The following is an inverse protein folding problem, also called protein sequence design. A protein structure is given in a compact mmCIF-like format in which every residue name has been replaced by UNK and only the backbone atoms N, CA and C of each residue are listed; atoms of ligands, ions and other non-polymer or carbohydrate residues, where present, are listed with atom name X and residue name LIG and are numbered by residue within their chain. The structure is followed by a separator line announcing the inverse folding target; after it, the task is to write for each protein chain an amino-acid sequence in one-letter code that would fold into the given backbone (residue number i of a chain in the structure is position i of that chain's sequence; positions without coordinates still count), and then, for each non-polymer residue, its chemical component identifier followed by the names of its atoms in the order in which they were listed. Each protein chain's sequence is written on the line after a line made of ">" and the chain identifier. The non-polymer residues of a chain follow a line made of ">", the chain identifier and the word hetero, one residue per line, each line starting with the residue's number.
data_IF_548883726059
#
_entry.id   IF_548883726059
#
_cell.length_a   1.000
_cell.length_b   1.000
_cell.length_c   1.000
_cell.angle_alpha   90.00
_cell.angle_beta   90.00
_cell.angle_gamma   90.00
#
_symmetry.space_group_name_H-M   'P 1'
#
loop_
_entity.id
_entity.type
_entity.pdbx_description
1 polymer ?
#
# COMPACT_ATOMS: atom_id res chain seq x y z
N UNK A 1 2.77 -5.47 -1.57
CA UNK A 1 3.71 -6.60 -0.84
C UNK A 1 3.89 -7.82 -0.98
N UNK A 2 5.00 -8.39 -0.31
CA UNK A 2 5.36 -9.71 -0.67
C UNK A 2 5.72 -9.78 0.54
N UNK A 3 4.81 -11.19 1.12
CA UNK A 3 4.97 -11.94 2.65
C UNK A 3 5.46 -13.29 2.71
N UNK A 4 6.62 -13.35 3.26
CA UNK A 4 6.74 -15.47 3.41
C UNK A 4 7.01 -15.34 4.62
N UNK A 5 6.39 -16.77 4.89
CA UNK A 5 6.62 -17.72 6.20
C UNK A 5 6.70 -19.07 5.66
N UNK A 6 7.90 -19.63 6.63
CA UNK A 6 8.60 -20.95 6.66
C UNK A 6 8.24 -21.75 7.88
N UNK A 7 7.52 -22.45 7.51
CA UNK A 7 7.25 -23.54 9.15
C UNK A 7 8.95 -24.35 9.45
N UNK A 8 9.50 -23.59 10.54
CA UNK A 8 10.56 -24.12 11.28
C UNK A 8 10.22 -26.03 11.91
N UNK A 9 8.74 -25.62 12.81
CA UNK A 9 9.01 -26.84 13.52
C UNK A 9 7.29 -26.86 13.55
N UNK A 10 6.67 -26.71 12.78
CA UNK A 10 4.61 -26.63 12.78
C UNK A 10 4.37 -27.01 12.09
N UNK A 11 3.31 -28.31 12.11
CA UNK A 11 2.55 -28.73 11.55
C UNK A 11 0.81 -28.44 12.00
N UNK A 12 0.50 -28.18 10.68
CA UNK A 12 -0.71 -27.43 11.04
C UNK A 12 -1.53 -26.30 10.06
N UNK A 13 -2.69 -25.52 9.91
CA UNK A 13 -3.04 -24.85 9.04
C UNK A 13 -2.36 -23.13 9.96
N UNK A 14 -1.79 -22.62 8.45
CA UNK A 14 -1.50 -21.20 8.36
C UNK A 14 -2.36 -20.83 7.70
N UNK A 15 -2.93 -19.67 8.16
CA UNK A 15 -3.51 -18.60 7.19
C UNK A 15 -3.11 -17.59 7.54
N UNK A 16 -3.31 -16.91 6.49
CA UNK A 16 -2.90 -15.21 5.42
C UNK A 16 -3.94 -14.69 5.67
N UNK A 17 -3.82 -13.10 6.31
CA UNK A 17 -5.47 -12.59 6.36
C UNK A 17 -5.05 -11.26 5.51
N UNK A 18 -5.06 -11.06 4.05
CA UNK A 18 -4.71 -9.81 3.59
C UNK A 18 -6.23 -8.99 4.09
N UNK A 19 -6.32 -7.94 4.37
CA UNK A 19 -7.45 -7.06 4.68
C UNK A 19 -6.80 -5.30 4.72
N UNK A 20 -8.10 -4.75 4.38
CA UNK A 20 -8.08 -3.35 4.84
C UNK A 20 -8.53 -2.89 6.03
N UNK A 21 -8.13 -2.06 6.57
CA UNK A 21 -9.14 -1.56 8.12
C UNK A 21 -9.54 -0.31 7.85
N UNK A 22 -10.66 0.38 7.65
CA UNK A 22 -11.11 1.35 7.74
C UNK A 22 -11.66 2.22 9.24
N UNK A 23 -11.38 0.99 10.49
CA UNK A 23 -11.22 1.96 11.67
C UNK A 23 -9.87 2.55 12.12
N UNK A 24 -9.18 3.15 10.87
CA UNK A 24 -7.74 3.94 11.82
C UNK A 24 -8.04 4.99 12.23
N UNK A 25 -7.63 5.46 13.40
CA UNK A 25 -7.36 7.07 13.92
C UNK A 25 -5.78 7.40 14.17
N UNK A 26 -5.84 9.22 13.81
CA UNK A 26 -4.96 10.05 13.82
C UNK A 26 -4.35 9.18 15.07
N UNK A 27 -3.34 8.88 15.70
CA UNK A 27 -2.54 9.05 16.79
C UNK A 27 -1.52 10.23 16.97
N UNK A 28 -1.54 11.21 16.02
CA UNK A 28 -0.17 12.08 16.45
C UNK A 28 -0.93 13.14 16.39
N UNK A 29 -1.47 14.48 16.23
CA UNK A 29 -2.07 15.67 17.08
C UNK A 29 -3.41 15.61 17.38
N UNK A 30 -3.99 14.94 16.76
CA UNK A 30 -5.94 14.86 17.07
C UNK A 30 -5.71 13.24 17.40
N UNK A 31 -5.36 12.75 18.60
CA UNK A 31 -5.84 11.34 19.19
C UNK A 31 -7.38 10.79 19.20
N UNK A 32 -7.76 10.25 18.76
CA UNK A 32 -9.34 9.41 18.49
C UNK A 32 -9.69 10.03 17.38
N UNK A 33 -9.26 11.39 16.41
CA UNK A 33 -10.15 11.78 16.02
C UNK A 33 -10.12 10.85 14.37
N UNK A 34 -11.57 10.82 13.77
CA UNK A 34 -10.98 9.68 12.95
C UNK A 34 -11.26 10.88 11.44
N UNK A 35 -10.50 10.62 10.30
CA UNK A 35 -10.09 11.62 9.59
C UNK A 35 -11.41 10.96 8.24
N UNK A 36 -11.69 9.81 8.10
CA UNK A 36 -12.40 8.94 7.32
C UNK A 36 -13.63 8.92 7.57
N UNK A 37 -14.56 8.71 6.48
CA UNK A 37 -16.09 8.35 6.66
C UNK A 37 -15.55 7.20 5.53
N UNK A 38 -16.18 5.93 6.04
CA UNK A 38 -16.82 4.77 5.61
C UNK A 38 -17.75 4.82 4.20
N UNK A 39 -17.38 5.20 2.88
CA UNK A 39 -18.65 5.28 2.00
C UNK A 39 -19.51 3.79 1.36
N UNK A 40 -18.53 2.77 1.13
CA UNK A 40 -18.82 1.37 1.05
C UNK A 40 -17.52 0.59 1.15
N UNK A 41 -17.43 -0.80 1.36
CA UNK A 41 -16.72 -1.75 1.32
C UNK A 41 -16.91 -2.70 1.00
N UNK A 42 -16.52 -4.06 0.54
CA UNK A 42 -16.53 -5.14 0.02
C UNK A 42 -15.82 -6.42 -1.08
N UNK A 43 -16.38 -7.40 -1.17
CA UNK A 43 -15.05 -8.09 -1.72
C UNK A 43 -16.23 -8.13 -3.25
N UNK A 44 -15.39 -8.33 -4.19
CA UNK A 44 -15.51 -9.20 -5.43
C UNK A 44 -14.72 -10.63 -5.69
N UNK A 45 -14.68 -11.28 -6.69
CA UNK A 45 -14.43 -12.40 -6.92
C UNK A 45 -13.18 -12.73 -6.33
N UNK A 46 -12.20 -11.53 -6.29
CA UNK A 46 -10.70 -11.74 -6.67
C UNK A 46 -10.07 -10.34 -5.77
N UNK A 47 -11.46 -9.49 -5.88
CA UNK A 47 -10.36 -7.94 -4.85
C UNK A 47 -11.45 -7.65 -4.09
N UNK A 48 -10.79 -7.22 -2.83
CA UNK A 48 -11.68 -6.41 -1.91
C UNK A 48 -11.53 -4.69 -2.31
N UNK A 49 -12.56 -4.00 -1.34
CA UNK A 49 -11.72 -2.23 -1.70
C UNK A 49 -12.91 -1.82 -0.65
N UNK A 50 -12.19 -0.63 -0.21
CA UNK A 50 -12.55 0.46 0.58
C UNK A 50 -12.92 1.56 0.02
N UNK A 51 -13.87 2.38 0.21
CA UNK A 51 -13.90 3.23 -0.59
C UNK A 51 -14.59 4.27 0.68
N UNK A 52 -13.76 5.59 0.77
CA UNK A 52 -13.69 6.07 1.79
C UNK A 52 -13.31 7.93 1.22
N UNK A 53 -14.11 8.75 2.38
CA UNK A 53 -14.27 9.90 1.74
C UNK A 53 -13.97 10.79 3.30
N UNK A 54 -13.26 11.56 3.28
CA UNK A 54 -12.51 12.65 4.51
C UNK A 54 -13.95 13.59 4.88
N UNK A 55 -13.62 13.74 6.25
CA UNK A 55 -15.27 14.34 6.87
C UNK A 55 -14.80 15.98 6.49
N UNK A 56 -13.79 16.90 6.44
CA UNK A 56 -14.17 18.09 6.55
C UNK A 56 -13.96 18.47 5.01
N UNK A 57 -13.20 18.16 4.26
CA UNK A 57 -13.49 18.06 2.71
C UNK A 57 -13.84 16.95 1.71
N UNK A 58 -13.97 17.38 0.80
CA UNK A 58 -14.96 16.16 0.03
C UNK A 58 -14.22 15.52 -0.99
N UNK A 59 -13.00 15.18 -0.45
CA UNK A 59 -11.62 13.96 -1.03
C UNK A 59 -12.02 12.75 -0.53
N UNK A 60 -12.66 12.04 -1.93
CA UNK A 60 -12.87 10.88 -2.20
C UNK A 60 -11.61 9.71 -2.43
N UNK A 61 -11.40 8.08 -1.65
CA UNK A 61 -10.32 7.59 -2.09
C UNK A 61 -10.80 5.98 -1.89
N UNK A 62 -10.94 5.58 -3.29
CA UNK A 62 -10.99 3.68 -3.02
C UNK A 62 -9.65 3.07 -3.11
N UNK A 63 -9.33 2.39 -2.39
CA UNK A 63 -8.62 1.59 -2.04
C UNK A 63 -8.97 -0.01 -2.52
N UNK A 64 -8.16 -1.04 -3.66
CA UNK A 64 -8.64 -2.05 -3.80
C UNK A 64 -7.35 -2.93 -3.79
N UNK A 65 -7.72 -4.36 -3.61
CA UNK A 65 -6.37 -5.41 -3.69
C UNK A 65 -7.11 -6.50 -4.17
N UNK A 66 -5.64 -7.09 -5.05
CA UNK A 66 -6.33 -8.43 -5.23
C UNK A 66 -4.61 -9.23 -4.73
N UNK A 67 -4.32 -11.01 -4.32
CA UNK A 67 -3.18 -11.00 -4.32
C UNK A 67 -3.42 -12.09 -5.44
N UNK A 68 -2.05 -13.04 -4.91
CA UNK A 68 -1.29 -14.52 -5.11
C UNK A 68 -1.27 -15.30 -3.86
N UNK A 69 -0.98 -16.29 -4.11
CA UNK A 69 -1.20 -17.26 -2.95
C UNK A 69 -0.44 -18.34 -3.56
N UNK A 70 1.02 -18.78 -2.67
CA UNK A 70 2.30 -19.66 -3.14
C UNK A 70 2.17 -20.75 -1.85
N UNK A 71 2.92 -22.26 -2.44
CA UNK A 71 3.22 -22.91 -1.08
C UNK A 71 4.08 -23.16 -2.04
N UNK A 72 5.87 -23.56 -1.20
CA UNK A 72 6.83 -24.00 -2.18
C UNK A 72 6.69 -23.09 -3.36
N UNK A 73 7.01 -21.94 -3.84
CA UNK A 73 6.98 -21.12 -4.86
C UNK A 73 5.54 -21.86 -5.85
N UNK A 74 4.97 -23.10 -5.50
CA UNK A 74 4.52 -23.11 -6.52
C UNK A 74 2.92 -22.14 -6.29
N UNK A 75 2.18 -21.43 -7.29
CA UNK A 75 1.01 -21.05 -6.89
C UNK A 75 -0.43 -22.03 -6.36
N UNK A 76 -1.02 -21.53 -5.64
CA UNK A 76 -1.93 -22.30 -4.96
C UNK A 76 -3.07 -21.60 -4.87
N UNK A 77 -4.24 -22.31 -5.34
CA UNK A 77 -5.62 -21.61 -5.26
C UNK A 77 -6.02 -22.22 -4.35
N UNK A 78 -6.27 -21.75 -3.14
CA UNK A 78 -7.13 -21.58 -1.96
C UNK A 78 -8.48 -21.20 -2.17
N UNK A 79 -9.47 -21.82 -1.37
CA UNK A 79 -11.05 -21.10 -1.53
C UNK A 79 -10.75 -20.00 -0.58
N UNK A 80 -10.74 -18.86 -0.54
CA UNK A 80 -10.76 -17.70 0.49
C UNK A 80 -12.09 -17.95 1.42
N UNK A 81 -11.77 -17.83 2.82
CA UNK A 81 -13.11 -17.01 3.30
C UNK A 81 -12.71 -15.55 2.90
N UNK A 82 -13.87 -14.94 2.39
CA UNK A 82 -14.45 -13.51 2.22
C UNK A 82 -14.31 -12.86 3.66
N UNK A 83 -13.90 -11.63 4.21
CA UNK A 83 -13.70 -10.77 5.55
C UNK A 83 -14.73 -9.98 5.08
N UNK A 84 -15.85 -9.52 5.58
CA UNK A 84 -17.31 -8.24 5.08
C UNK A 84 -18.13 -7.89 6.49
N UNK A 85 -16.94 -6.93 7.78
CA UNK A 85 -17.34 -6.54 8.54
C UNK A 85 -17.45 -5.04 7.84
N UNK A 86 -18.36 -4.20 8.82
CA UNK A 86 -18.75 -2.93 9.03
C UNK A 86 -17.58 -1.71 8.61
N UNK A 87 -16.06 -2.15 8.69
CA UNK A 87 -14.94 -1.59 9.28
C UNK A 87 -14.37 -2.17 7.91
N UNK A 88 -13.75 -3.49 7.94
CA UNK A 88 -12.89 -4.24 8.03
C UNK A 88 -13.24 -5.10 6.17
N UNK A 89 -12.58 -5.11 5.04
CA UNK A 89 -12.76 -5.93 4.28
C UNK A 89 -11.44 -6.42 3.67
N UNK A 90 -11.94 -7.88 2.99
CA UNK A 90 -10.46 -8.77 2.71
C UNK A 90 -10.69 -10.06 2.42
N UNK A 91 -9.87 -11.10 2.37
CA UNK A 91 -10.04 -12.39 2.87
C UNK A 91 -8.98 -13.00 3.83
N UNK A 92 -9.06 -14.44 3.96
CA UNK A 92 -8.40 -15.20 4.76
C UNK A 92 -8.04 -16.73 3.90
N UNK A 93 -6.62 -16.66 3.78
CA UNK A 93 -6.40 -17.60 2.60
C UNK A 93 -5.62 -18.47 3.52
N UNK A 94 -6.06 -19.66 3.57
CA UNK A 94 -5.36 -21.31 4.91
C UNK A 94 -4.79 -22.35 3.75
N UNK A 95 -3.58 -22.97 4.26
CA UNK A 95 -3.25 -23.75 3.38
C UNK A 95 -2.14 -24.86 5.10
N UNK A 96 -2.38 -25.93 4.80
CA UNK A 96 -1.53 -27.21 5.64
C UNK A 96 -0.77 -27.16 5.16
N UNK A 97 0.45 -26.98 6.34
CA UNK A 97 1.90 -26.72 6.35
C UNK A 97 2.88 -27.79 7.29
N UNK A 98 3.49 -28.35 6.73
CA UNK A 98 4.50 -29.13 7.71
C UNK A 98 6.34 -28.64 7.62
N UNK A 99 6.90 -28.86 8.58
CA UNK A 99 8.85 -28.29 8.81
C UNK A 99 9.15 -28.04 7.32
N UNK A 100 9.45 -27.29 7.23
CA UNK A 100 10.10 -26.70 5.76
C UNK A 100 9.44 -26.30 4.73
N UNK A 101 8.26 -26.22 4.68
CA UNK A 101 7.25 -25.52 3.73
C UNK A 101 7.13 -24.05 4.06
N UNK A 102 7.15 -23.20 3.04
CA UNK A 102 7.23 -21.84 2.49
C UNK A 102 5.61 -21.48 1.83
N UNK A 103 5.08 -20.70 2.74
CA UNK A 103 3.90 -20.08 2.00
C UNK A 103 4.63 -18.23 2.30
N UNK A 104 3.75 -18.08 0.39
CA UNK A 104 3.97 -16.49 0.49
C UNK A 104 2.95 -16.45 0.22
N UNK A 105 2.00 -14.91 0.23
CA UNK A 105 1.12 -14.23 -0.27
C UNK A 105 1.74 -12.80 -0.94
N UNK A 106 1.53 -12.74 -1.92
CA UNK A 106 1.85 -11.02 -2.79
C UNK A 106 0.32 -10.60 -2.92
N UNK A 107 0.50 -9.43 -1.93
CA UNK A 107 -0.80 -8.63 -2.07
C UNK A 107 -0.69 -6.78 -3.47
N UNK A 108 -1.47 -7.15 -4.27
CA UNK A 108 -1.32 -6.00 -4.90
C UNK A 108 -2.28 -5.00 -4.25
N UNK A 109 -2.10 -3.76 -4.73
CA UNK A 109 -3.13 -3.05 -3.89
C UNK A 109 -2.53 -1.68 -5.38
N UNK A 110 -4.09 -1.02 -5.19
CA UNK A 110 -4.29 -0.02 -6.12
C UNK A 110 -5.22 0.74 -5.27
N UNK A 111 -5.13 2.21 -5.58
CA UNK A 111 -5.46 3.83 -4.91
C UNK A 111 -5.94 4.44 -6.52
N UNK A 112 -7.23 4.97 -5.98
CA UNK A 112 -7.56 5.74 -6.68
C UNK A 112 -8.64 6.61 -5.72
N UNK A 113 -8.66 7.82 -6.44
CA UNK A 113 -8.24 9.37 -5.62
C UNK A 113 -9.20 9.88 -7.06
N UNK A 114 -10.56 11.00 -6.42
CA UNK A 114 -11.08 11.79 -7.05
C UNK A 114 -10.80 12.76 -7.60
N UNK A 115 -9.35 12.73 -7.05
CA UNK A 115 -8.53 13.93 -7.87
C UNK A 115 -8.36 13.76 -9.08
N UNK A 116 -8.33 12.31 -9.26
CA UNK A 116 -7.85 11.72 -10.79
C UNK A 116 -8.98 11.21 -11.03
N UNK A 117 -10.21 10.81 -10.69
CA UNK A 117 -10.94 9.83 -11.74
C UNK A 117 -12.28 10.62 -10.76
N UNK A 118 -13.68 10.22 -11.78
CA UNK A 118 -14.65 10.58 -11.41
C UNK A 118 -15.35 9.81 -9.65
N UNK A 119 -15.84 10.28 -9.21
CA UNK A 119 -16.43 9.56 -8.25
C UNK A 119 -17.19 8.12 -8.29
N UNK A 120 -18.06 8.23 -9.45
CA UNK A 120 -18.61 7.23 -9.20
C UNK A 120 -17.96 6.18 -10.04
N UNK A 121 -16.74 6.00 -10.42
CA UNK A 121 -15.58 5.54 -11.21
C UNK A 121 -14.71 4.83 -10.26
N UNK A 122 -14.75 5.27 -9.10
CA UNK A 122 -13.14 5.08 -7.90
C UNK A 122 -13.65 3.65 -7.52
N UNK A 123 -14.31 2.88 -7.79
CA UNK A 123 -14.22 1.39 -7.56
C UNK A 123 -14.20 0.45 -8.73
N UNK A 124 -14.66 0.73 -9.27
CA UNK A 124 -13.93 -0.06 -11.14
C UNK A 124 -12.63 0.66 -11.37
N UNK A 125 -11.73 1.57 -11.09
CA UNK A 125 -10.54 2.01 -11.42
C UNK A 125 -10.35 1.79 -10.28
N UNK A 126 -9.89 1.72 -9.03
CA UNK A 126 -9.23 1.19 -8.36
C UNK A 126 -9.03 -0.67 -8.38
N UNK A 127 -10.08 -1.21 -8.70
CA UNK A 127 -10.43 -2.96 -8.53
C UNK A 127 -9.34 -3.11 -10.05
N UNK A 128 -9.90 -2.14 -11.35
CA UNK A 128 -8.91 -2.51 -12.38
C UNK A 128 -7.47 -2.49 -11.99
N UNK A 129 -6.82 -1.37 -11.81
CA UNK A 129 -5.69 -0.94 -11.56
C UNK A 129 -5.43 -2.35 -10.60
N UNK A 130 -5.85 -3.03 -9.55
CA UNK A 130 -5.40 -3.73 -8.50
C UNK A 130 -4.76 -5.17 -9.79
N UNK A 131 -6.10 -5.40 -10.20
CA UNK A 131 -6.07 -6.54 -11.66
C UNK A 131 -5.06 -6.29 -12.05
N UNK A 132 -4.88 -5.23 -12.75
CA UNK A 132 -3.57 -4.87 -13.88
C UNK A 132 -2.14 -5.13 -13.37
N UNK A 133 -1.78 -4.75 -11.56
CA UNK A 133 -0.99 -4.87 -10.86
C UNK A 133 -0.45 -6.68 -10.66
N UNK A 134 -1.67 -7.19 -10.35
CA UNK A 134 -1.89 -8.83 -10.43
C UNK A 134 -0.94 -9.25 -11.45
N UNK A 135 -1.97 -9.02 -12.69
CA UNK A 135 -1.35 -9.56 -13.93
C UNK A 135 0.39 -9.49 -14.29
N UNK A 136 0.61 -7.85 -14.29
CA UNK A 136 1.73 -7.63 -14.61
C UNK A 136 3.06 -8.83 -13.35
N UNK A 137 2.68 -8.97 -12.18
CA UNK A 137 3.39 -9.55 -11.33
C UNK A 137 4.34 -8.66 -10.53
N UNK A 138 5.06 -9.66 -9.58
CA UNK A 138 5.70 -9.02 -8.90
C UNK A 138 7.07 -8.38 -9.09
N UNK A 139 7.33 -9.14 -9.98
CA UNK A 139 9.02 -9.38 -10.67
C UNK A 139 8.94 -7.95 -11.46
N UNK A 140 8.00 -7.81 -12.62
CA UNK A 140 7.74 -6.78 -13.07
C UNK A 140 7.98 -5.44 -12.77
N UNK A 141 6.87 -5.55 -11.94
CA UNK A 141 6.27 -4.18 -11.01
C UNK A 141 7.81 -3.89 -10.19
N UNK A 142 8.45 -4.73 -9.68
CA UNK A 142 9.64 -4.45 -9.08
C UNK A 142 11.15 -4.03 -10.08
N UNK A 143 10.72 -4.47 -11.12
CA UNK A 143 11.60 -3.61 -12.04
C UNK A 143 11.40 -2.23 -12.42
N UNK A 144 10.36 -2.36 -12.65
CA UNK A 144 9.70 -0.86 -12.97
C UNK A 144 9.65 0.26 -12.09
N UNK A 145 9.38 -0.25 -10.91
CA UNK A 145 9.81 0.83 -9.76
C UNK A 145 11.43 0.85 -9.28
N UNK A 146 12.09 -0.38 -9.64
CA UNK A 146 13.59 0.02 -9.89
C UNK A 146 14.58 1.15 -10.82
N UNK A 147 13.68 1.02 -12.01
CA UNK A 147 13.91 1.58 -12.86
C UNK A 147 13.22 3.15 -12.99
N UNK A 148 12.06 3.61 -12.55
CA UNK A 148 11.70 4.63 -11.54
C UNK A 148 12.62 5.60 -10.95
N UNK A 149 13.18 4.92 -10.05
CA UNK A 149 14.00 5.61 -8.86
C UNK A 149 15.66 5.32 -9.05
N UNK A 150 16.29 4.51 -10.11
CA UNK A 150 17.60 4.40 -11.10
C UNK A 150 17.37 6.46 -11.54
N UNK A 151 16.34 6.31 -12.69
CA UNK A 151 16.34 7.54 -13.24
C UNK A 151 16.70 9.76 -12.42
N UNK A 152 16.06 9.08 -11.00
CA UNK A 152 15.92 9.64 -9.76
C UNK A 152 17.05 10.15 -9.66
N UNK A 153 17.88 8.81 -9.32
CA UNK A 153 19.16 8.86 -8.53
C UNK A 153 20.18 9.45 -9.50
N UNK A 154 19.98 9.27 -10.88
CA UNK A 154 20.84 9.44 -11.87
C UNK A 154 21.18 11.32 -11.67
N UNK A 155 19.98 12.10 -11.29
CA UNK A 155 19.91 13.19 -11.31
C UNK A 155 20.18 13.58 -9.85
N UNK A 156 20.30 13.28 -8.54
CA UNK A 156 20.06 13.90 -7.55
C UNK A 156 21.23 13.12 -6.43
N UNK A 157 22.12 12.08 -6.94
CA UNK A 157 22.60 11.26 -5.81
C UNK A 157 23.63 12.66 -5.36
N UNK A 158 24.02 12.41 -4.41
CA UNK A 158 25.30 13.10 -4.05
C UNK A 158 26.04 11.92 -2.86
N UNK A 159 27.38 12.17 -3.63
CA UNK A 159 28.56 11.46 -3.38
C UNK A 159 29.01 11.89 -2.19
N UNK A 160 29.45 10.83 -1.06
CA UNK A 160 30.31 11.83 -0.04
C UNK A 160 31.12 10.80 0.25
N UNK A 161 32.68 10.99 -0.30
CA UNK A 161 33.59 9.88 -0.07
C UNK A 161 34.04 10.14 2.21
N UNK A 162 34.45 8.42 2.32
CA UNK A 162 35.08 8.73 3.17
C UNK A 162 34.45 8.71 4.82
N UNK A 163 32.98 8.93 4.45
CA UNK A 163 32.38 8.41 5.76
C UNK A 163 30.71 8.05 4.90
N UNK A 164 30.76 6.63 5.29
CA UNK A 164 29.54 5.95 5.00
C UNK A 164 28.44 6.30 5.35
N UNK A 165 28.40 6.54 7.04
CA UNK A 165 27.06 7.52 7.52
C UNK A 165 26.86 8.41 7.22
N UNK A 166 27.44 9.62 6.58
CA UNK A 166 26.95 10.95 5.90
C UNK A 166 26.70 10.33 5.06
N UNK A 167 27.17 9.92 3.87
CA UNK A 167 26.25 8.90 2.35
C UNK A 167 25.26 8.33 3.10
N UNK A 168 24.93 7.55 3.63
CA UNK A 168 23.52 6.49 4.27
C UNK A 168 22.84 7.91 4.29
N UNK A 169 22.82 9.06 5.34
CA UNK A 169 22.08 10.16 5.71
C UNK A 169 21.90 11.10 4.90
N UNK A 170 22.57 11.46 3.67
CA UNK A 170 21.96 12.39 2.55
C UNK A 170 20.56 11.61 1.37
N UNK A 171 21.24 10.19 1.15
CA UNK A 171 20.70 9.46 0.84
C UNK A 171 19.58 9.40 1.01
N UNK A 172 19.19 9.04 2.81
CA UNK A 172 17.87 8.63 2.90
C UNK A 172 17.08 10.10 3.05
N UNK A 173 17.34 11.10 3.10
CA UNK A 173 17.03 12.44 2.94
C UNK A 173 16.82 12.89 1.67
N UNK A 174 16.98 12.62 0.78
CA UNK A 174 16.76 12.47 -0.26
C UNK A 174 15.40 11.68 -1.17
N UNK A 175 15.69 10.75 -0.51
CA UNK A 175 14.75 9.53 -0.57
C UNK A 175 13.36 10.26 -0.17
N UNK A 176 13.52 10.99 0.93
CA UNK A 176 12.11 10.91 1.85
C UNK A 176 11.22 12.32 1.28
N UNK A 177 12.23 12.99 0.54
CA UNK A 177 11.97 14.50 -0.15
C UNK A 177 11.18 13.76 -1.22
N UNK A 178 11.94 13.05 -2.27
CA UNK A 178 10.94 12.69 -3.58
C UNK A 178 9.62 12.02 -3.25
N UNK A 179 10.10 10.88 -2.38
CA UNK A 179 9.00 10.57 -2.03
C UNK A 179 7.32 11.27 -1.27
N UNK A 180 7.55 12.37 -0.76
CA UNK A 180 6.86 13.04 -0.51
C UNK A 180 6.35 13.90 -1.15
N UNK A 181 6.92 14.93 -2.53
CA UNK A 181 6.69 15.51 -3.44
C UNK A 181 7.10 14.94 -4.65
N UNK A 182 6.35 14.86 -5.76
CA UNK A 182 7.41 14.27 -6.95
C UNK A 182 7.01 15.83 -7.66
N UNK A 183 6.50 16.85 -7.57
CA UNK A 183 6.31 17.82 -8.37
C UNK A 183 5.65 17.98 -9.69
N UNK A 184 4.54 16.77 -9.76
CA UNK A 184 4.05 16.50 -11.50
C UNK A 184 2.94 16.92 -11.38
N UNK A 185 2.03 17.30 -10.16
CA UNK A 185 0.84 17.91 -9.69
C UNK A 185 0.89 19.14 -9.15
N UNK A 186 0.60 20.55 -9.59
CA UNK A 186 0.70 21.78 -9.55
C UNK A 186 -0.60 22.24 -8.21
N UNK A 187 -1.62 20.94 -8.04
CA UNK A 187 -2.85 20.93 -7.22
C UNK A 187 -1.83 20.21 -6.07
N UNK A 188 -0.83 19.57 -5.71
CA UNK A 188 -0.61 19.28 -4.36
C UNK A 188 0.65 20.38 -4.35
N UNK A 189 0.33 20.22 -2.93
CA UNK A 189 1.46 20.88 -1.52
C UNK A 189 2.19 19.70 -1.19
N UNK A 190 3.78 20.33 -0.78
CA UNK A 190 4.81 19.59 -0.03
C UNK A 190 4.21 19.62 2.01
N UNK A 191 3.78 18.70 2.12
CA UNK A 191 3.57 18.22 3.37
C UNK A 191 4.72 18.44 4.06
N UNK A 192 4.66 19.17 5.48
CA UNK A 192 6.17 19.40 6.44
C UNK A 192 6.67 18.42 6.97
N UNK A 193 5.96 17.05 6.88
CA UNK A 193 6.94 16.27 7.63
C UNK A 193 6.39 14.59 6.73
N UNK A 194 6.41 14.95 5.48
CA UNK A 194 6.56 14.00 4.29
C UNK A 194 5.44 13.22 4.58
N UNK A 195 5.07 12.03 4.61
CA UNK A 195 4.08 10.82 4.56
C UNK A 195 3.02 10.89 6.09
N UNK A 196 3.79 11.59 6.74
CA UNK A 196 3.45 11.89 8.30
C UNK A 196 3.03 12.75 8.64
N UNK A 197 2.73 13.73 7.40
CA UNK A 197 2.72 14.65 7.47
C UNK A 197 1.20 15.77 7.92
N UNK A 198 0.12 15.04 8.66
CA UNK A 198 -0.62 15.73 9.38
C UNK A 198 -0.05 16.76 10.25
N UNK A 199 1.15 16.47 11.18
CA UNK A 199 1.84 17.65 11.30
C UNK A 199 1.19 18.85 10.78
N UNK A 200 0.90 19.98 11.31
CA UNK A 200 0.84 21.64 10.71
C UNK A 200 -0.31 21.42 10.15
N UNK A 201 -0.92 20.65 10.35
CA UNK A 201 -2.10 20.83 9.10
C UNK A 201 -2.04 20.38 7.43
N UNK A 202 -1.19 19.72 7.54
CA UNK A 202 -0.36 19.38 6.10
C UNK A 202 0.08 20.86 4.99
N UNK A 203 0.17 21.76 6.13
CA UNK A 203 0.53 22.85 5.35
C UNK A 203 1.88 23.23 4.67
N UNK A 204 2.30 23.41 3.51
CA UNK A 204 3.87 23.87 3.14
C UNK A 204 4.33 24.96 4.42
N UNK A 205 5.11 24.76 5.10
CA UNK A 205 6.12 26.36 5.24
C UNK A 205 6.95 26.43 4.64
N UNK A 206 7.08 27.81 4.79
CA UNK A 206 8.79 28.27 4.03
C UNK A 206 9.99 28.39 4.98
N UNK A 207 9.85 27.74 5.77
CA UNK A 207 11.64 27.52 6.69
C UNK A 207 11.78 26.29 6.94
#
# INVERSE_FOLDING_TARGET
>A
IKYSVTSVNYTGKISLVPTFDGDIVNQAEHPDEKIWNILRSGTTSDCAYLWTQTRREDAQICYAMTYRFFKNNKETFANPIRIEKEKQTGFSVGVEVKPGDTVTLIKYIAIASSLYYERQDLIEASVSEARKARSTGWDVLVQEHRQAWQEIWDETDVIIEGDPEAQQGIRYNIFQLYQTYRGDDPRLNIGPKGFTGEKYGGNTYWN
#
